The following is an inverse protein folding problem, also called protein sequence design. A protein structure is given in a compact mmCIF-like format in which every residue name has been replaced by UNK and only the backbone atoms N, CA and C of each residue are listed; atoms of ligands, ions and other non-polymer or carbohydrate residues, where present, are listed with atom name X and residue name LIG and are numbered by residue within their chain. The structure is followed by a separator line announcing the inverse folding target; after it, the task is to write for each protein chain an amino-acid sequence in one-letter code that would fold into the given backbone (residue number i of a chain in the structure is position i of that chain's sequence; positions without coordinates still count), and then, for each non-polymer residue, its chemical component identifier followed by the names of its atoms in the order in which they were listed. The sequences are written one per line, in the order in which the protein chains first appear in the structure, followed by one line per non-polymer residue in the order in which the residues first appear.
data_IF_899567641849
#
_entry.id   IF_899567641849
#
_cell.length_a   1.000
_cell.length_b   1.000
_cell.length_c   1.000
_cell.angle_alpha   90.00
_cell.angle_beta   90.00
_cell.angle_gamma   90.00
#
_symmetry.space_group_name_H-M   'P 1'
#
loop_
_entity.id
_entity.type
_entity.pdbx_description
1 polymer ?
#
# COMPACT_ATOMS: atom_id res chain seq x y z
N UNK A 1 -3.50 9.67 -40.49
CA UNK A 1 -2.95 10.19 -39.62
C UNK A 1 -2.95 8.85 -38.51
N UNK A 2 -2.10 8.16 -38.45
CA UNK A 2 -2.37 6.70 -37.12
C UNK A 2 -0.96 6.53 -37.33
N UNK A 3 -0.22 7.13 -37.01
CA UNK A 3 1.24 6.89 -36.73
C UNK A 3 2.13 7.73 -35.76
N UNK A 4 1.35 8.23 -35.08
CA UNK A 4 1.97 9.21 -34.30
C UNK A 4 1.80 8.74 -32.25
N UNK A 5 -0.01 8.52 -31.99
CA UNK A 5 -0.16 7.73 -31.08
C UNK A 5 1.21 6.25 -30.77
N UNK A 6 1.33 5.71 -31.56
CA UNK A 6 2.24 4.24 -31.21
C UNK A 6 3.92 4.67 -30.50
N UNK A 7 4.13 5.83 -30.82
CA UNK A 7 4.92 6.44 -31.12
C UNK A 7 4.79 7.08 -29.35
N UNK A 8 3.92 7.21 -29.16
CA UNK A 8 3.29 8.07 -27.64
C UNK A 8 3.70 7.16 -26.39
N UNK A 9 2.71 5.78 -26.69
CA UNK A 9 1.96 5.26 -25.70
C UNK A 9 3.16 4.17 -25.68
N UNK A 10 4.00 3.88 -26.60
CA UNK A 10 5.44 3.22 -26.65
C UNK A 10 6.84 3.81 -26.24
N UNK A 11 7.05 5.11 -26.25
CA UNK A 11 7.60 6.02 -24.74
C UNK A 11 7.29 6.34 -23.67
N UNK A 12 6.08 6.03 -23.80
CA UNK A 12 5.33 6.14 -21.88
C UNK A 12 5.80 4.46 -21.42
N UNK A 13 5.92 3.62 -22.14
CA UNK A 13 5.82 2.46 -21.90
C UNK A 13 7.09 2.06 -21.52
N UNK A 14 8.49 2.19 -22.56
CA UNK A 14 9.74 2.83 -22.43
C UNK A 14 9.83 3.29 -20.75
N UNK A 15 9.53 4.24 -20.53
CA UNK A 15 9.98 5.44 -19.32
C UNK A 15 9.21 4.65 -18.40
N UNK A 16 8.51 4.02 -18.53
CA UNK A 16 7.66 3.22 -17.20
C UNK A 16 8.56 1.81 -16.69
N UNK A 17 8.84 0.62 -18.22
CA UNK A 17 9.54 -0.35 -17.81
C UNK A 17 10.97 0.10 -17.86
N UNK A 18 12.08 1.17 -18.09
CA UNK A 18 13.01 1.91 -17.72
C UNK A 18 13.20 2.20 -16.49
N UNK A 19 13.22 1.41 -15.66
CA UNK A 19 14.03 1.59 -14.47
C UNK A 19 15.41 2.46 -14.36
N UNK A 20 15.37 3.66 -14.30
CA UNK A 20 16.45 4.56 -14.00
C UNK A 20 16.73 4.49 -12.67
N UNK A 21 17.84 4.82 -11.89
CA UNK A 21 18.35 5.04 -10.67
C UNK A 21 17.80 6.32 -10.49
N UNK A 22 16.33 6.54 -9.45
CA UNK A 22 15.63 7.51 -8.85
C UNK A 22 16.55 7.97 -7.47
N UNK A 23 17.82 9.00 -7.91
CA UNK A 23 18.55 9.17 -7.22
C UNK A 23 17.21 10.15 -6.11
N UNK A 24 16.51 9.69 -5.98
CA UNK A 24 15.34 10.27 -4.85
C UNK A 24 15.04 9.54 -3.74
N UNK A 25 15.42 8.85 -3.06
CA UNK A 25 15.20 9.13 -1.53
C UNK A 25 16.50 8.87 -0.37
N UNK A 26 16.42 9.92 0.23
CA UNK A 26 17.62 10.42 1.29
C UNK A 26 18.67 8.76 2.15
N UNK A 27 18.95 8.07 1.14
CA UNK A 27 19.66 6.89 2.58
C UNK A 27 19.79 7.71 3.78
N UNK A 28 19.00 7.49 4.61
CA UNK A 28 19.92 8.01 6.37
C UNK A 28 20.77 7.03 6.31
N UNK A 29 21.86 7.31 6.61
CA UNK A 29 22.99 6.48 6.74
C UNK A 29 23.33 6.60 8.17
N UNK A 30 22.28 7.25 8.85
CA UNK A 30 21.71 6.49 10.30
C UNK A 30 20.63 5.65 10.56
N UNK A 31 20.59 4.68 11.34
CA UNK A 31 19.88 4.16 11.73
C UNK A 31 18.40 4.08 12.87
N UNK A 32 18.71 5.30 12.86
CA UNK A 32 17.75 6.34 13.59
C UNK A 32 16.06 6.21 12.60
N UNK A 33 16.41 6.58 11.24
CA UNK A 33 15.49 6.63 10.11
C UNK A 33 14.97 5.47 9.79
N UNK A 34 15.35 4.29 10.04
CA UNK A 34 14.76 3.16 10.06
C UNK A 34 13.98 2.94 11.13
N UNK A 35 14.30 3.12 12.24
CA UNK A 35 13.90 2.60 13.53
C UNK A 35 12.34 3.69 13.65
N UNK A 36 12.40 5.02 13.57
CA UNK A 36 11.75 5.83 13.42
C UNK A 36 10.13 5.56 12.21
N UNK A 37 10.70 5.43 11.23
CA UNK A 37 9.94 4.74 10.00
C UNK A 37 8.85 3.32 10.65
N UNK A 38 10.12 2.41 10.77
CA UNK A 38 9.02 0.71 11.39
C UNK A 38 7.88 1.47 12.47
N UNK A 39 8.68 2.63 13.10
CA UNK A 39 7.59 2.70 14.03
C UNK A 39 6.58 3.57 13.68
N UNK A 40 5.99 4.65 12.27
CA UNK A 40 5.46 4.97 12.01
C UNK A 40 4.41 3.60 11.40
N UNK A 41 4.98 2.80 10.48
CA UNK A 41 4.39 1.58 10.68
C UNK A 41 3.30 0.73 11.53
N UNK A 42 3.99 0.60 12.73
CA UNK A 42 3.28 0.11 13.67
C UNK A 42 2.37 1.30 14.15
N UNK A 43 2.34 2.26 14.59
CA UNK A 43 1.08 3.31 15.00
C UNK A 43 0.17 3.53 13.53
N UNK A 44 0.92 3.59 12.14
CA UNK A 44 -0.31 3.43 10.98
C UNK A 44 -1.22 1.96 11.27
N UNK A 45 -0.62 0.71 10.96
CA UNK A 45 -0.66 -0.38 11.06
C UNK A 45 -2.06 -0.54 12.19
N UNK A 46 -1.58 -0.34 13.30
CA UNK A 46 -2.85 -0.23 15.01
C UNK A 46 -3.83 0.43 14.72
N UNK A 47 -3.79 1.76 13.91
CA UNK A 47 -4.56 2.71 13.86
C UNK A 47 -5.45 2.44 12.61
N UNK A 48 -5.37 1.75 11.87
CA UNK A 48 -6.17 1.23 11.29
C UNK A 48 -6.82 0.11 11.46
N UNK A 49 -6.07 -1.33 12.23
CA UNK A 49 -6.49 -2.13 12.84
C UNK A 49 -7.84 -1.65 13.63
N UNK A 50 -8.10 -0.68 14.62
CA UNK A 50 -8.73 0.34 15.36
C UNK A 50 -9.46 0.54 14.75
N UNK A 51 -9.66 1.20 13.40
CA UNK A 51 -10.53 1.97 12.23
C UNK A 51 -11.56 0.76 11.76
N UNK A 52 -10.96 -0.61 11.50
CA UNK A 52 -11.57 -1.49 11.18
C UNK A 52 -12.85 -1.95 12.14
N UNK A 53 -11.53 -2.51 13.47
CA UNK A 53 -12.34 -2.90 14.70
C UNK A 53 -13.33 -2.01 14.83
N UNK A 54 -13.49 -1.12 14.84
CA UNK A 54 -14.83 0.28 14.93
C UNK A 54 -16.16 0.19 13.98
N UNK A 55 -15.62 -0.03 12.90
CA UNK A 55 -16.29 -0.30 11.74
C UNK A 55 -17.05 -1.19 12.34
N UNK A 56 -16.64 -2.20 12.10
CA UNK A 56 -17.10 -3.72 12.18
C UNK A 56 -18.29 -3.71 13.48
N UNK A 57 -17.77 -3.37 14.54
CA UNK A 57 -18.88 -3.11 15.87
C UNK A 57 -19.60 -2.51 15.49
N UNK A 58 -19.81 -1.62 14.83
CA UNK A 58 -21.13 -0.81 14.78
C UNK A 58 -21.85 -0.93 13.69
N UNK A 59 -23.63 -0.18 13.92
CA UNK A 59 -24.18 -0.41 13.07
C UNK A 59 -23.87 0.38 11.96
N UNK A 60 -22.94 0.88 11.36
CA UNK A 60 -22.30 1.15 10.24
C UNK A 60 -21.96 0.13 9.03
N UNK A 61 -21.21 -1.02 10.17
CA UNK A 61 -21.10 -2.11 9.18
C UNK A 61 -22.46 -2.80 7.98
N UNK A 62 -23.33 -2.24 8.16
CA UNK A 62 -24.79 -3.02 7.41
C UNK A 62 -24.48 -2.05 6.22
N UNK A 63 -23.81 -0.74 6.24
CA UNK A 63 -24.12 0.10 5.54
C UNK A 63 -22.60 -0.39 4.10
N UNK A 64 -22.79 -0.16 2.67
CA UNK A 64 -21.78 -0.81 1.68
C UNK A 64 -20.85 -0.31 1.99
N UNK A 65 -20.57 1.71 1.59
CA UNK A 65 -19.49 2.26 1.62
C UNK A 65 -18.81 2.11 3.00
N UNK A 66 -19.47 2.06 4.10
CA UNK A 66 -18.70 1.60 5.36
C UNK A 66 -17.62 1.10 5.02
N UNK A 67 -18.07 -0.95 5.11
CA UNK A 67 -17.94 -1.87 4.35
C UNK A 67 -16.60 -1.95 3.41
N UNK A 68 -16.60 -1.26 2.65
CA UNK A 68 -15.46 -0.49 1.54
C UNK A 68 -14.41 0.15 2.37
N UNK A 69 -14.64 0.95 3.20
CA UNK A 69 -13.94 1.65 4.24
C UNK A 69 -13.00 0.59 5.34
N UNK A 70 -13.66 0.13 5.86
CA UNK A 70 -13.52 -1.05 6.61
C UNK A 70 -12.33 -1.89 5.92
N UNK A 71 -12.68 -2.56 5.11
CA UNK A 71 -12.18 -3.63 4.04
C UNK A 71 -10.54 -2.63 3.83
N UNK A 72 -10.75 -1.98 3.10
CA UNK A 72 -9.22 -0.66 2.82
C UNK A 72 -8.49 -0.63 3.99
N UNK A 73 -8.97 -0.42 5.27
CA UNK A 73 -8.10 -0.46 6.46
C UNK A 73 -8.01 -1.38 6.98
N UNK A 74 -8.47 -2.64 6.82
CA UNK A 74 -7.72 -4.13 7.13
C UNK A 74 -6.81 -4.16 6.13
N UNK A 75 -7.06 -3.71 4.49
CA UNK A 75 -6.05 -3.79 3.94
C UNK A 75 -4.53 -3.12 4.16
N UNK A 76 -4.54 -1.96 4.62
CA UNK A 76 -4.01 -0.90 4.67
C UNK A 76 -2.89 -1.46 6.02
N UNK A 77 -3.25 -1.95 7.21
CA UNK A 77 -2.86 -2.65 8.49
C UNK A 77 -2.21 -4.21 7.94
N UNK A 78 -2.46 -5.03 6.95
CA UNK A 78 -2.04 -6.07 6.36
C UNK A 78 -0.88 -5.86 5.62
N UNK A 79 -0.98 -4.14 4.56
CA UNK A 79 0.25 -3.67 3.83
C UNK A 79 1.08 -3.42 4.83
N UNK A 80 1.22 -2.72 5.99
CA UNK A 80 1.82 -2.32 6.94
C UNK A 80 2.57 -3.11 7.77
N UNK A 81 1.70 -4.72 7.95
CA UNK A 81 3.17 -5.99 8.20
C UNK A 81 4.45 -6.29 7.31
N UNK A 82 3.37 -6.68 5.86
CA UNK A 82 4.43 -6.82 4.85
C UNK A 82 5.27 -5.98 5.03
N UNK A 83 5.10 -4.67 5.18
CA UNK A 83 6.53 -3.56 4.99
C UNK A 83 7.26 -3.96 6.20
N UNK A 84 6.59 -3.90 7.32
CA UNK A 84 7.73 -4.24 8.69
C UNK A 84 8.73 -5.45 8.30
N UNK A 85 7.86 -6.96 7.64
CA UNK A 85 8.15 -7.48 7.46
C UNK A 85 9.33 -7.88 5.93
N UNK A 86 9.21 -7.08 5.28
CA UNK A 86 10.38 -6.44 4.44
C UNK A 86 11.67 -6.04 4.60
N UNK A 87 11.27 -4.86 5.37
CA UNK A 87 12.37 -4.00 6.46
C UNK A 87 13.25 -4.53 7.29
N UNK A 88 12.76 -5.39 7.85
CA UNK A 88 13.07 -6.19 8.96
C UNK A 88 13.91 -7.51 8.15
N UNK A 89 13.75 -8.24 6.77
CA UNK A 89 14.62 -8.82 6.18
C UNK A 89 15.45 -8.23 5.40
N UNK A 90 15.38 -7.12 4.94
CA UNK A 90 16.62 -6.04 4.11
C UNK A 90 17.25 -5.87 4.86
N UNK A 91 17.46 -5.40 6.25
CA UNK A 91 18.57 -5.78 7.19
C UNK A 91 19.50 -6.85 7.13
N UNK A 92 19.38 -8.57 6.87
CA UNK A 92 19.93 -9.49 7.03
C UNK A 92 20.19 -10.10 5.56
N UNK A 93 19.58 -9.33 4.71
CA UNK A 93 19.66 -9.75 2.93
C UNK A 93 20.79 -8.67 2.48
N UNK A 94 21.98 -9.43 2.11
CA UNK A 94 22.64 -8.43 1.14
C UNK A 94 22.58 -8.91 -0.05
N UNK A 95 21.76 -7.94 -0.94
CA UNK A 95 21.00 -7.46 -2.58
C UNK A 95 22.45 -8.08 -3.15
N UNK A 96 23.49 -8.88 -3.36
CA UNK A 96 24.48 -9.06 -4.12
C UNK A 96 24.60 -10.57 -4.03
N UNK A 97 24.28 -11.02 -2.69
CA UNK A 97 24.11 -12.55 -2.53
C UNK A 97 23.37 -13.63 -3.38
N UNK A 98 22.82 -13.00 -4.65
CA UNK A 98 21.95 -14.41 -5.37
C UNK A 98 22.66 -15.57 -6.21
N UNK A 99 24.15 -15.33 -5.82
CA UNK A 99 24.82 -16.39 -6.23
C UNK A 99 25.85 -17.01 -5.59
N UNK A 100 25.75 -16.25 -4.36
CA UNK A 100 26.85 -17.01 -3.33
C UNK A 100 25.91 -16.91 -1.88
N UNK A 101 25.81 -18.23 -1.06
CA UNK A 101 25.24 -18.43 0.19
C UNK A 101 24.04 -19.73 0.02
N UNK A 102 24.10 -20.27 1.35
CA UNK A 102 23.13 -21.29 1.66
C UNK A 102 21.72 -21.22 1.76
N UNK A 103 20.95 -22.43 1.81
CA UNK A 103 19.85 -22.74 1.68
C UNK A 103 18.83 -21.88 2.93
N UNK A 104 19.13 -21.49 3.40
CA UNK A 104 18.58 -20.51 4.51
C UNK A 104 18.64 -18.89 4.16
N UNK A 105 19.74 -18.30 3.43
CA UNK A 105 19.57 -17.23 2.95
C UNK A 105 18.91 -16.84 1.65
N UNK A 106 18.84 -18.05 0.88
CA UNK A 106 17.89 -18.20 -0.17
C UNK A 106 16.12 -18.25 0.15
N UNK A 107 15.94 -18.43 1.55
CA UNK A 107 14.48 -18.34 2.05
C UNK A 107 14.25 -17.02 2.66
N UNK A 108 14.94 -16.36 2.86
CA UNK A 108 15.33 -14.78 3.36
C UNK A 108 15.09 -13.43 2.34
N UNK A 109 15.91 -14.30 1.36
CA UNK A 109 15.79 -13.28 0.23
C UNK A 109 14.59 -13.32 -0.72
N UNK A 110 13.97 -14.90 -0.59
CA UNK A 110 12.57 -14.94 -1.37
C UNK A 110 11.65 -14.08 -0.52
N UNK A 111 11.55 -14.45 0.57
CA UNK A 111 10.43 -12.94 1.86
C UNK A 111 10.75 -11.97 1.71
N UNK A 112 12.11 -11.56 1.87
CA UNK A 112 12.67 -9.98 1.32
C UNK A 112 11.99 -9.88 0.05
N UNK A 113 12.23 -10.11 -1.40
CA UNK A 113 11.20 -9.99 -2.89
C UNK A 113 10.05 -9.77 -2.93
N UNK A 114 9.50 -11.25 -2.06
CA UNK A 114 7.92 -10.87 -2.40
C UNK A 114 7.52 -9.68 -1.59
N UNK A 115 7.61 -9.14 -0.26
CA UNK A 115 7.65 -8.21 0.51
C UNK A 115 7.80 -6.87 -0.41
N UNK A 116 8.87 -6.71 -1.51
CA UNK A 116 9.21 -5.53 -2.09
C UNK A 116 7.53 -5.47 -3.00
N UNK A 117 6.98 -6.35 -3.66
CA UNK A 117 5.99 -6.15 -4.47
C UNK A 117 4.44 -5.69 -3.50
N UNK A 118 4.63 -5.27 -2.02
CA UNK A 118 3.86 -4.61 -1.26
C UNK A 118 2.78 -3.55 -2.02
N UNK A 119 3.42 -2.91 -2.57
CA UNK A 119 3.27 -1.67 -3.56
C UNK A 119 1.62 -1.86 -4.43
N UNK A 120 1.47 -2.61 -4.19
CA UNK A 120 0.15 -3.92 -5.10
C UNK A 120 -1.07 -3.93 -4.33
N UNK A 121 -0.80 -4.38 -2.89
CA UNK A 121 -1.63 -4.47 -1.87
C UNK A 121 -1.64 -2.95 -1.07
N UNK A 122 -0.61 -2.19 -1.33
CA UNK A 122 -1.23 -0.48 -0.76
C UNK A 122 -2.40 -0.09 -1.84
N UNK A 123 -1.78 -0.33 -2.81
CA UNK A 123 -2.25 0.20 -4.24
C UNK A 123 -4.45 -0.33 -4.22
N UNK A 124 -4.26 -1.89 -4.18
CA UNK A 124 -5.40 -2.28 -3.68
C UNK A 124 -5.95 -1.45 -2.38
N UNK A 125 -5.85 -1.13 -1.25
CA UNK A 125 -5.91 -0.75 -0.01
C UNK A 125 -6.86 0.27 -0.29
N UNK A 126 -5.79 1.68 -1.10
CA UNK A 126 -6.37 2.83 -1.26
C UNK A 126 -7.13 3.07 -2.07
N UNK A 127 -7.46 1.96 -3.42
CA UNK A 127 -8.69 1.94 -3.95
C UNK A 127 -10.34 1.77 -3.41
N UNK A 128 -10.01 0.82 -2.34
CA UNK A 128 -11.33 0.38 -1.51
C UNK A 128 -11.33 1.24 -0.65
N UNK A 129 -10.26 2.27 0.47
CA UNK A 129 -10.79 3.33 0.91
C UNK A 129 -10.92 4.18 0.37
N UNK A 130 -10.95 5.04 -0.84
CA UNK A 130 -11.15 5.57 -2.32
C UNK A 130 -12.59 5.27 -2.35
N UNK A 131 -12.93 4.58 -2.99
CA UNK A 131 -14.21 3.98 -2.90
C UNK A 131 -15.28 4.19 -2.12
N UNK A 132 -15.10 3.92 -0.48
CA UNK A 132 -15.94 3.68 0.35
C UNK A 132 -15.88 5.43 0.98
N UNK A 133 -15.15 6.23 0.75
CA UNK A 133 -14.80 7.61 1.47
C UNK A 133 -15.88 8.30 -0.13
N UNK A 134 -15.42 8.14 -1.21
CA UNK A 134 -16.53 8.46 -2.19
C UNK A 134 -18.06 8.65 -2.00
N UNK A 135 -18.14 7.59 -1.70
CA UNK A 135 -19.62 6.87 -1.65
C UNK A 135 -20.34 7.27 -0.61
N UNK A 136 -19.54 7.40 0.63
CA UNK A 136 -19.94 8.41 1.59
C UNK A 136 -20.10 9.73 1.49
N UNK A 137 -19.42 10.73 0.99
CA UNK A 137 -19.71 11.99 0.34
C UNK A 137 -20.81 12.28 -0.37
N UNK A 138 -21.38 11.00 -1.36
CA UNK A 138 -21.97 11.32 -2.11
C UNK A 138 -23.56 11.06 -1.23
N UNK A 139 -23.67 10.06 0.03
CA UNK A 139 -24.71 9.86 0.34
C UNK A 139 -24.73 11.21 0.90
N UNK A 140 -24.18 11.84 2.02
CA UNK A 140 -23.95 13.15 2.53
C UNK A 140 -24.80 13.95 1.99
N UNK A 141 -24.03 14.00 0.83
CA UNK A 141 -24.59 15.30 -0.11
C UNK A 141 -26.48 15.12 -0.47
N UNK A 142 -26.61 13.68 -0.60
CA UNK A 142 -27.75 13.72 -1.04
C UNK A 142 -28.71 14.00 0.19
N UNK A 143 -28.36 13.41 1.35
CA UNK A 143 -28.88 14.03 3.05
C UNK A 143 -29.22 15.58 3.13
N UNK A 144 -27.93 16.15 2.67
CA UNK A 144 -28.25 17.66 2.77
C UNK A 144 -28.98 18.58 1.85
N UNK A 145 -29.26 17.73 0.50
CA UNK A 145 -29.98 18.44 -0.34
C UNK A 145 -31.37 17.95 -0.15
N UNK A 146 -31.71 17.34 0.84
CA UNK A 146 -33.41 16.54 0.81
C UNK A 146 -32.92 15.62 -0.46
N UNK A 147 -32.84 15.48 -1.52
CA UNK A 147 -33.01 14.64 -2.60
C UNK A 147 -33.16 12.79 -2.63
N UNK A 148 -32.86 12.88 -1.21
CA UNK A 148 -32.67 11.10 -0.81
C UNK A 148 -34.24 11.10 -0.10
N UNK A 149 -35.01 11.65 0.07
CA UNK A 149 -36.53 11.78 0.86
C UNK A 149 -37.89 11.31 -0.28
N UNK A 150 -37.44 11.12 -1.33
CA UNK A 150 -38.68 10.61 -2.23
C UNK A 150 -39.12 8.80 -1.65
#
# INVERSE_FOLDING_TARGET
MKGLQVSFTLLVLILLFTPNECLAFQEHGASEGLYIHQLAHICFGSSMLWLFFMIFRSTFWQKRWWKAIAMGALTLAFWNVLTLIGHGMGQSVDPTCMNLVTSLDKKRFWIWYITKFDTIVACMAMLFFYLGLRRLNRFISMEETGAGKT
#
